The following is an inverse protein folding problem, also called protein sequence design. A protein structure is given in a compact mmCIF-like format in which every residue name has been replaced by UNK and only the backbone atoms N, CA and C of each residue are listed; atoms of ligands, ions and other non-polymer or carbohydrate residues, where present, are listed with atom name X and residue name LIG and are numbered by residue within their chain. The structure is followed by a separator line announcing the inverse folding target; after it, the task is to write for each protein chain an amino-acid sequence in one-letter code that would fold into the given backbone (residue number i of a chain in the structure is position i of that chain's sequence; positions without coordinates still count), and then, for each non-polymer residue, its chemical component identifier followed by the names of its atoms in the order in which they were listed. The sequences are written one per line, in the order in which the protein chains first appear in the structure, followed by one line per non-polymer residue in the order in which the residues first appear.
data_IF_270821978388
#
_entry.id   IF_270821978388
#
_cell.length_a   1.000
_cell.length_b   1.000
_cell.length_c   1.000
_cell.angle_alpha   90.00
_cell.angle_beta   90.00
_cell.angle_gamma   90.00
#
_symmetry.space_group_name_H-M   'P 1'
#
loop_
_entity.id
_entity.type
_entity.pdbx_description
1 polymer ?
#
# COMPACT_ATOMS: atom_id res chain seq x y z
N UNK A 1 -14.27 8.11 68.94
CA UNK A 1 -13.63 8.80 68.59
C UNK A 1 -12.15 8.76 67.39
N UNK A 2 -11.21 7.91 68.21
CA UNK A 2 -9.93 7.83 67.53
C UNK A 2 -10.48 6.60 66.50
N UNK A 3 -11.32 5.72 66.97
CA UNK A 3 -11.20 4.29 66.10
C UNK A 3 -11.96 4.49 64.44
N UNK A 4 -12.60 5.65 64.53
CA UNK A 4 -13.27 6.50 63.13
C UNK A 4 -12.01 6.69 62.73
N UNK A 5 -11.04 7.80 63.48
CA UNK A 5 -9.99 8.63 62.90
C UNK A 5 -8.88 7.00 61.75
N UNK A 6 -8.54 6.15 62.56
CA UNK A 6 -7.74 4.86 62.23
C UNK A 6 -8.81 4.64 60.84
N UNK A 7 -9.93 4.31 61.01
CA UNK A 7 -10.69 3.46 59.82
C UNK A 7 -10.30 4.49 58.40
N UNK A 8 -10.92 6.24 58.79
CA UNK A 8 -10.53 6.70 57.61
C UNK A 8 -9.22 6.77 57.26
N UNK A 9 -8.20 6.99 57.74
CA UNK A 9 -6.54 6.83 57.79
C UNK A 9 -6.64 5.40 56.72
N UNK A 10 -7.00 4.47 57.08
CA UNK A 10 -6.89 3.52 56.16
C UNK A 10 -7.63 3.25 55.63
N UNK A 11 -8.36 3.93 55.03
CA UNK A 11 -9.52 3.68 54.00
C UNK A 11 -8.40 4.28 52.63
N UNK A 12 -8.22 5.87 53.46
CA UNK A 12 -7.38 6.59 52.56
C UNK A 12 -5.98 6.20 51.85
N UNK A 13 -5.37 5.52 52.79
CA UNK A 13 -4.18 5.04 52.05
C UNK A 13 -4.51 3.97 51.00
N UNK A 14 -5.90 2.50 51.58
CA UNK A 14 -6.14 2.22 50.53
C UNK A 14 -6.59 2.45 49.55
N UNK A 15 -6.99 3.46 49.34
CA UNK A 15 -7.67 4.31 47.82
C UNK A 15 -6.08 4.93 47.50
N UNK A 16 -5.48 5.19 47.88
CA UNK A 16 -4.36 6.16 47.62
C UNK A 16 -3.24 4.96 46.62
N UNK A 17 -2.66 3.74 47.14
CA UNK A 17 -2.59 2.05 47.20
C UNK A 17 -3.56 1.74 45.86
N UNK A 18 -4.50 1.78 45.25
CA UNK A 18 -5.60 1.63 44.52
C UNK A 18 -5.23 2.59 43.04
N UNK A 19 -5.13 3.97 43.57
CA UNK A 19 -4.92 4.70 41.91
C UNK A 19 -3.30 4.98 42.24
N UNK A 20 -2.65 4.65 42.48
CA UNK A 20 -1.45 4.26 42.42
C UNK A 20 -0.72 2.66 41.65
N UNK A 21 -1.41 1.62 42.21
CA UNK A 21 -1.56 0.58 41.04
C UNK A 21 -2.16 0.36 40.04
N UNK A 22 -3.71 1.34 39.66
CA UNK A 22 -3.98 1.72 38.47
C UNK A 22 -3.28 2.51 37.42
N UNK A 23 -2.79 3.21 38.19
CA UNK A 23 -1.70 4.64 37.17
C UNK A 23 -0.16 3.68 36.56
N UNK A 24 0.31 3.12 37.22
CA UNK A 24 0.97 1.85 36.97
C UNK A 24 1.13 1.12 35.55
N UNK A 25 -0.88 0.69 36.33
CA UNK A 25 -1.17 -0.21 34.73
C UNK A 25 -1.34 0.39 33.67
N UNK A 26 -1.79 1.72 33.56
CA UNK A 26 -1.92 2.62 32.75
C UNK A 26 -0.53 2.75 32.15
N UNK A 27 0.51 3.46 33.00
CA UNK A 27 1.99 3.54 32.50
C UNK A 27 2.36 2.07 31.65
N UNK A 28 2.55 0.95 32.44
CA UNK A 28 2.79 -0.28 31.55
C UNK A 28 1.92 -0.16 30.12
N UNK A 29 0.70 -0.24 30.43
CA UNK A 29 -0.17 -0.33 29.23
C UNK A 29 0.48 0.41 27.91
N UNK A 30 0.58 1.98 28.41
CA UNK A 30 0.92 3.13 27.50
C UNK A 30 2.58 2.78 26.78
N UNK A 31 3.74 2.22 27.70
CA UNK A 31 4.67 1.66 27.51
C UNK A 31 4.71 1.22 26.32
N UNK A 32 3.82 -0.58 26.57
CA UNK A 32 4.14 -1.46 25.41
C UNK A 32 3.50 -0.88 24.18
N UNK A 33 1.86 -0.27 24.09
CA UNK A 33 1.45 0.37 23.04
C UNK A 33 2.73 0.86 22.42
N UNK A 34 3.72 1.89 23.01
CA UNK A 34 4.87 2.80 22.16
C UNK A 34 5.84 1.54 21.41
N UNK A 35 6.07 0.51 21.89
CA UNK A 35 6.90 -0.70 22.27
C UNK A 35 6.35 -1.24 20.81
N UNK A 36 4.92 -1.51 20.67
CA UNK A 36 4.45 -2.28 19.59
C UNK A 36 4.10 -1.36 18.65
N UNK A 37 3.62 -0.03 18.75
CA UNK A 37 3.78 1.16 17.49
C UNK A 37 5.24 0.87 17.06
N UNK A 38 6.59 0.62 17.80
CA UNK A 38 7.61 0.80 17.04
C UNK A 38 7.69 -0.62 16.27
N UNK A 39 7.30 -1.53 16.99
CA UNK A 39 7.81 -2.86 16.38
C UNK A 39 6.84 -2.99 15.04
N UNK A 40 5.32 -2.58 15.09
CA UNK A 40 4.62 -2.57 13.88
C UNK A 40 5.46 -1.28 12.78
N UNK A 41 5.63 -0.67 12.58
CA UNK A 41 6.19 0.76 12.21
C UNK A 41 7.70 -0.23 11.50
N UNK A 42 8.83 -1.27 12.11
CA UNK A 42 9.83 -1.53 11.37
C UNK A 42 9.31 -3.19 10.80
N UNK A 43 7.99 -3.30 11.26
CA UNK A 43 7.95 -4.57 9.94
C UNK A 43 7.23 -4.12 8.76
N UNK A 44 6.32 -2.99 9.01
CA UNK A 44 6.15 -2.24 7.38
C UNK A 44 7.18 -1.88 6.55
N UNK A 45 8.20 -1.31 6.97
CA UNK A 45 9.31 -0.61 6.06
C UNK A 45 10.20 -2.16 5.91
N UNK A 46 10.27 -3.42 6.79
CA UNK A 46 10.85 -4.40 6.04
C UNK A 46 9.66 -4.90 5.11
N UNK A 47 8.80 -4.93 5.13
CA UNK A 47 8.05 -5.80 4.40
C UNK A 47 7.93 -4.79 2.49
N UNK A 48 8.17 -3.50 2.77
CA UNK A 48 8.31 -2.21 1.74
C UNK A 48 9.79 -3.14 0.75
N UNK A 49 10.54 -3.33 1.14
CA UNK A 49 11.59 -3.21 0.81
C UNK A 49 11.82 -4.79 0.74
N UNK A 50 11.20 -6.10 0.33
CA UNK A 50 11.22 -7.31 0.24
C UNK A 50 10.21 -7.48 -0.75
N UNK A 51 9.09 -6.02 -1.09
CA UNK A 51 8.16 -6.34 -2.09
C UNK A 51 8.94 -5.68 -3.41
N UNK A 52 9.67 -5.20 -3.57
CA UNK A 52 10.09 -3.61 -4.24
C UNK A 52 10.77 -4.52 -4.71
N UNK A 53 12.07 -5.73 -4.09
CA UNK A 53 13.62 -6.33 -4.48
C UNK A 53 12.79 -7.63 -4.76
N UNK A 54 11.86 -8.43 -5.51
CA UNK A 54 11.01 -9.70 -5.55
C UNK A 54 11.57 -10.15 -7.00
N UNK A 55 12.17 -11.32 -7.02
CA UNK A 55 12.60 -11.47 -8.76
C UNK A 55 11.63 -12.15 -9.06
N UNK A 56 11.29 -11.37 -10.32
CA UNK A 56 10.01 -11.58 -11.09
C UNK A 56 9.78 -13.37 -11.91
N UNK A 57 11.01 -14.13 -11.74
CA UNK A 57 11.18 -14.89 -12.20
C UNK A 57 10.88 -16.25 -10.93
N UNK A 58 11.14 -16.20 -9.45
CA UNK A 58 11.22 -17.06 -8.35
C UNK A 58 10.92 -16.05 -7.17
N UNK A 59 10.84 -14.81 -7.04
CA UNK A 59 9.90 -14.56 -5.93
C UNK A 59 10.78 -14.26 -4.94
N UNK A 60 12.45 -15.02 -4.96
CA UNK A 60 13.44 -14.57 -3.89
C UNK A 60 13.95 -12.75 -4.34
N UNK A 61 14.86 -12.67 -3.04
CA UNK A 61 15.10 -11.39 -2.96
C UNK A 61 15.86 -11.28 -4.05
N UNK A 62 16.03 -10.13 -4.97
CA UNK A 62 16.61 -9.54 -6.24
C UNK A 62 18.05 -8.97 -5.67
N UNK A 63 18.77 -9.04 -6.80
CA UNK A 63 20.42 -8.18 -6.27
C UNK A 63 20.58 -7.89 -7.88
N UNK A 64 19.87 -7.95 -8.48
CA UNK A 64 20.54 -7.24 -10.08
C UNK A 64 19.06 -6.71 -10.81
N UNK A 65 19.06 -5.86 -11.75
CA UNK A 65 18.10 -5.40 -12.51
C UNK A 65 18.59 -5.48 -13.94
N UNK A 66 17.74 -5.63 -14.06
CA UNK A 66 17.48 -5.67 -16.19
C UNK A 66 18.19 -4.56 -16.68
N UNK A 67 19.63 -4.62 -17.29
CA UNK A 67 20.61 -3.73 -18.00
C UNK A 67 19.29 -2.86 -18.66
N UNK A 68 18.88 -3.61 -19.37
CA UNK A 68 18.12 -2.61 -20.92
C UNK A 68 17.08 -1.85 -20.48
N UNK A 69 16.58 -2.21 -19.53
CA UNK A 69 15.00 -1.31 -18.90
C UNK A 69 14.63 -1.27 -17.69
N UNK A 70 16.05 -1.45 -16.64
CA UNK A 70 16.40 -0.58 -14.89
C UNK A 70 14.74 -1.50 -14.46
N UNK A 71 13.53 -2.24 -14.82
CA UNK A 71 12.37 -2.38 -14.27
C UNK A 71 12.07 -3.57 -13.89
N UNK A 72 12.53 -4.53 -14.40
CA UNK A 72 12.68 -6.08 -13.98
C UNK A 72 13.97 -6.01 -12.79
N UNK A 73 13.60 -6.88 -11.90
CA UNK A 73 14.48 -7.23 -11.19
C UNK A 73 14.50 -8.82 -11.08
N UNK A 74 15.76 -9.04 -10.53
CA UNK A 74 16.36 -10.58 -10.44
C UNK A 74 17.45 -11.02 -9.65
N UNK A 75 17.06 -12.21 -9.05
CA UNK A 75 18.06 -12.67 -7.83
C UNK A 75 19.79 -13.09 -8.91
N UNK A 76 19.95 -12.78 -10.11
CA UNK A 76 20.61 -13.18 -10.62
C UNK A 76 20.40 -13.76 -12.08
N UNK A 77 21.49 -13.72 -13.13
CA UNK A 77 21.04 -13.83 -14.57
C UNK A 77 20.80 -15.07 -14.84
N UNK A 78 20.56 -15.99 -14.29
CA UNK A 78 20.21 -17.25 -14.31
C UNK A 78 18.59 -16.79 -14.58
N UNK A 79 17.89 -16.19 -13.84
CA UNK A 79 16.55 -15.67 -13.29
C UNK A 79 16.12 -14.83 -14.58
N UNK A 80 16.90 -13.89 -14.79
CA UNK A 80 17.05 -13.23 -16.14
C UNK A 80 16.97 -13.77 -17.35
N UNK A 81 17.32 -15.08 -17.55
CA UNK A 81 17.38 -15.77 -18.54
C UNK A 81 16.16 -16.62 -18.99
N UNK A 82 15.69 -16.95 -17.73
CA UNK A 82 14.24 -17.60 -17.50
C UNK A 82 13.40 -17.00 -18.13
N UNK A 83 13.19 -15.53 -17.26
CA UNK A 83 11.87 -14.92 -18.02
C UNK A 83 12.24 -14.71 -19.04
N UNK A 84 13.18 -14.17 -19.45
CA UNK A 84 13.64 -13.58 -21.28
C UNK A 84 12.62 -13.51 -22.22
N UNK A 85 11.79 -14.91 -22.18
CA UNK A 85 10.81 -14.89 -23.09
C UNK A 85 9.82 -13.91 -22.63
N UNK A 86 9.58 -14.09 -21.56
CA UNK A 86 7.88 -13.32 -21.42
C UNK A 86 8.69 -12.03 -20.82
N UNK A 87 9.50 -11.33 -20.68
CA UNK A 87 10.21 -9.84 -20.39
C UNK A 87 10.52 -9.17 -21.87
N UNK A 88 10.90 -9.63 -22.88
CA UNK A 88 11.41 -8.91 -23.56
C UNK A 88 10.31 -8.04 -24.15
N UNK A 89 9.31 -8.80 -24.59
CA UNK A 89 8.42 -7.73 -25.43
C UNK A 89 8.02 -6.68 -24.52
N UNK A 90 8.38 -6.71 -23.20
CA UNK A 90 7.88 -5.54 -22.05
C UNK A 90 9.04 -5.06 -21.85
N UNK A 91 10.26 -4.98 -22.26
CA UNK A 91 11.51 -4.28 -22.02
C UNK A 91 11.70 -3.36 -23.01
N UNK A 92 12.04 -2.16 -21.88
CA UNK A 92 12.65 -0.90 -22.24
C UNK A 92 11.53 0.19 -22.51
N UNK A 93 10.14 -0.41 -22.22
CA UNK A 93 9.43 0.52 -22.22
C UNK A 93 8.75 1.65 -20.87
N UNK A 94 9.82 1.53 -19.92
CA UNK A 94 9.76 2.05 -19.10
C UNK A 94 10.80 3.24 -18.87
N UNK A 95 10.93 3.68 -19.34
CA UNK A 95 12.09 5.08 -19.75
C UNK A 95 11.72 6.13 -20.57
N UNK A 96 10.57 6.30 -20.78
CA UNK A 96 10.01 7.65 -21.41
C UNK A 96 10.14 8.59 -20.22
N UNK A 97 10.10 8.71 -19.00
CA UNK A 97 10.13 9.56 -18.27
C UNK A 97 10.95 10.81 -17.69
N UNK A 98 12.23 11.09 -18.46
CA UNK A 98 12.90 12.08 -18.40
C UNK A 98 12.52 12.96 -19.54
N UNK A 99 12.83 14.71 -19.44
CA UNK A 99 12.27 15.74 -20.20
C UNK A 99 14.09 15.89 -20.74
N UNK A 100 14.59 14.74 -22.07
CA UNK A 100 15.45 15.83 -22.72
C UNK A 100 14.96 16.15 -24.20
N UNK A 101 14.63 17.23 -24.34
CA UNK A 101 14.56 18.13 -25.31
C UNK A 101 15.32 17.85 -26.86
N UNK A 102 14.51 16.89 -28.00
CA UNK A 102 14.98 17.88 -29.42
C UNK A 102 14.03 16.67 -30.67
N UNK A 103 12.67 17.13 -30.99
CA UNK A 103 12.12 16.90 -31.82
C UNK A 103 12.16 15.82 -32.98
N UNK A 104 11.23 15.14 -33.27
CA UNK A 104 10.63 15.39 -34.62
C UNK A 104 10.56 13.66 -35.51
N UNK A 105 9.71 13.08 -35.70
CA UNK A 105 9.93 12.18 -36.86
C UNK A 105 9.43 12.11 -38.00
N UNK A 106 10.37 11.44 -38.92
CA UNK A 106 10.30 11.60 -40.66
C UNK A 106 9.49 10.37 -40.89
N UNK A 107 8.63 9.90 -41.37
CA UNK A 107 7.86 8.48 -41.75
C UNK A 107 8.12 7.67 -42.93
N UNK A 108 7.57 6.80 -43.42
CA UNK A 108 7.55 6.04 -44.67
C UNK A 108 7.40 4.33 -44.68
N UNK A 109 6.40 3.18 -44.90
CA UNK A 109 5.13 3.94 -45.72
C UNK A 109 4.68 2.52 -45.91
N UNK A 110 3.58 2.16 -45.75
CA UNK A 110 2.90 0.77 -46.43
C UNK A 110 3.14 -0.59 -46.16
N UNK A 111 1.64 -1.09 -46.20
CA UNK A 111 1.67 -2.31 -46.24
C UNK A 111 -0.19 -2.34 -45.96
N UNK A 112 -1.26 -2.17 -46.88
CA UNK A 112 -2.65 -2.43 -47.17
C UNK A 112 -2.41 -4.11 -46.72
N UNK A 113 -4.00 -4.26 -45.72
CA UNK A 113 -4.80 -5.51 -46.12
C UNK A 113 -5.92 -5.28 -45.69
N UNK A 114 -7.05 -4.83 -46.54
CA UNK A 114 -8.04 -4.71 -46.12
C UNK A 114 -9.34 -6.09 -45.86
N UNK A 115 -9.68 -5.97 -44.48
CA UNK A 115 -11.42 -6.51 -44.30
C UNK A 115 -12.23 -5.98 -43.56
N UNK A 116 -12.89 -5.37 -44.25
CA UNK A 116 -13.95 -4.86 -43.92
C UNK A 116 -15.55 -5.71 -44.44
N UNK A 117 -16.67 -6.29 -43.88
CA UNK A 117 -18.03 -5.14 -43.92
C UNK A 117 -18.49 -6.06 -42.35
N UNK A 118 -19.05 -5.36 -41.46
CA UNK A 118 -20.42 -4.82 -41.13
C UNK A 118 -20.66 -4.28 -40.87
N UNK A 119 -21.54 -3.08 -41.01
CA UNK A 119 -22.46 -2.34 -40.10
C UNK A 119 -23.68 -3.25 -39.24
N UNK A 120 -24.05 -2.34 -38.04
CA UNK A 120 -25.24 -1.47 -37.41
C UNK A 120 -25.24 -1.06 -36.49
N UNK A 121 -25.61 0.36 -36.23
CA UNK A 121 -26.61 1.07 -34.93
C UNK A 121 -26.28 1.45 -33.84
N UNK A 122 -25.83 2.94 -33.66
CA UNK A 122 -26.23 3.77 -33.47
C UNK A 122 -27.24 4.21 -32.05
N UNK A 123 -26.92 5.70 -32.49
CA UNK A 123 -27.28 6.22 -30.93
C UNK A 123 -26.66 6.54 -29.48
N UNK A 124 -25.58 8.33 -29.67
CA UNK A 124 -26.23 8.70 -28.54
C UNK A 124 -25.68 9.32 -26.97
N UNK A 125 -25.67 10.35 -26.93
CA UNK A 125 -25.60 10.27 -25.52
C UNK A 125 -24.74 10.33 -24.23
N UNK A 126 -23.77 11.21 -23.65
CA UNK A 126 -23.53 12.43 -23.12
C UNK A 126 -24.01 12.20 -21.40
N UNK A 127 -22.63 13.03 -20.78
CA UNK A 127 -22.75 13.85 -19.44
C UNK A 127 -22.84 12.93 -18.34
N UNK A 128 -21.80 13.48 -18.04
CA UNK A 128 -21.05 13.30 -16.76
C UNK A 128 -22.83 13.19 -15.31
N UNK A 129 -22.09 12.90 -14.07
CA UNK A 129 -22.16 13.33 -12.76
C UNK A 129 -21.88 12.47 -11.72
N UNK A 130 -21.15 13.07 -10.79
CA UNK A 130 -20.77 12.66 -9.23
C UNK A 130 -21.38 11.78 -8.49
N UNK A 131 -21.02 10.93 -7.44
CA UNK A 131 -21.30 9.87 -6.65
C UNK A 131 -22.03 10.55 -5.99
N UNK A 132 -23.42 9.94 -5.52
CA UNK A 132 -24.21 10.36 -4.34
C UNK A 132 -24.00 9.64 -2.39
N UNK A 133 -24.05 10.42 -2.24
CA UNK A 133 -24.54 10.27 -0.70
C UNK A 133 -25.64 9.71 -0.28
N UNK A 134 -26.19 8.74 0.50
CA UNK A 134 -27.01 8.18 1.15
C UNK A 134 -27.38 8.96 3.00
N UNK A 135 -28.25 9.80 3.12
CA UNK A 135 -28.43 9.89 4.19
C UNK A 135 -30.07 9.32 4.85
N UNK A 136 -30.08 9.22 5.95
CA UNK A 136 -31.24 8.89 6.70
C UNK A 136 -32.17 7.96 6.13
N UNK A 137 -32.69 7.09 7.21
CA UNK A 137 -33.86 6.35 7.24
C UNK A 137 -34.62 6.88 8.97
N UNK A 138 -35.50 7.14 8.95
CA UNK A 138 -36.56 7.11 10.15
C UNK A 138 -37.61 6.44 10.23
N UNK A 139 -37.65 6.15 11.33
CA UNK A 139 -38.87 5.05 11.19
C UNK A 139 -39.27 5.09 12.59
N UNK A 140 -40.39 5.94 12.67
CA UNK A 140 -41.49 6.16 13.95
C UNK A 140 -42.51 4.44 14.00
N UNK A 141 -43.46 4.55 15.29
CA UNK A 141 -44.72 3.89 15.46
C UNK A 141 -44.65 2.85 16.26
N UNK A 142 -44.94 2.95 17.47
CA UNK A 142 -45.73 2.32 18.46
C UNK A 142 -45.52 2.66 19.64
#
# INVERSE_FOLDING_TARGET
MSELQKAVSDAERKAHEMISAERSKMERALAEAKRQASEDALTVINQQEDSSESCWNCGRKASETCSGCNTARYCGSFCQHKDWEKHHHVCGQGLQGLPGSSSVPLGTGSASVSASPKESSSSSASRSTTPATPALLDATSR
#
